data_IF_720542756912
#
_entry.id   IF_720542756912
#
_cell.length_a   1.000
_cell.length_b   1.000
_cell.length_c   1.000
_cell.angle_alpha   90.00
_cell.angle_beta   90.00
_cell.angle_gamma   90.00
#
_symmetry.space_group_name_H-M   'P 1'
#
loop_
_entity.id
_entity.type
_entity.pdbx_description
1 polymer ?
#
# COMPACT_ATOMS: atom_id res chain seq x y z
N UNK A 1 -13.87 17.45 12.94
CA UNK A 1 -12.21 16.99 11.64
C UNK A 1 -11.17 17.84 11.80
N UNK A 2 -10.54 17.74 12.16
CA UNK A 2 -8.97 18.19 12.28
C UNK A 2 -9.18 19.10 10.67
N UNK A 3 -8.63 19.66 10.35
CA UNK A 3 -8.55 20.43 9.02
C UNK A 3 -6.96 19.76 8.53
N UNK A 4 -6.86 19.33 7.42
CA UNK A 4 -5.75 18.70 7.19
C UNK A 4 -4.46 19.65 7.01
N UNK A 5 -3.47 18.95 7.08
CA UNK A 5 -2.19 19.75 7.32
C UNK A 5 -2.09 20.50 5.68
N UNK A 6 -1.73 21.66 5.73
CA UNK A 6 -1.71 22.73 4.02
C UNK A 6 -0.58 21.79 3.45
N UNK A 7 0.44 21.00 4.33
CA UNK A 7 1.39 20.37 3.80
C UNK A 7 0.78 19.20 2.85
N UNK A 8 -0.62 18.93 3.19
CA UNK A 8 -0.83 17.20 2.51
C UNK A 8 -2.22 17.59 1.23
N UNK A 9 -2.74 18.97 1.76
CA UNK A 9 -3.01 19.58 0.95
C UNK A 9 -3.00 19.51 -1.25
N UNK A 10 -1.53 19.80 -0.75
CA UNK A 10 -0.26 20.10 -2.22
C UNK A 10 0.27 18.79 -2.29
N UNK A 11 -0.14 17.61 -1.26
CA UNK A 11 1.09 15.94 -1.59
C UNK A 11 1.96 15.90 -2.62
N UNK A 12 1.05 15.35 -3.72
CA UNK A 12 1.08 15.43 -5.19
C UNK A 12 2.57 16.62 -5.70
N UNK A 13 2.61 17.41 -5.64
CA UNK A 13 3.23 18.85 -6.36
C UNK A 13 4.42 18.97 -5.29
N UNK A 14 4.51 17.76 -3.89
CA UNK A 14 5.61 18.23 -3.14
C UNK A 14 7.18 17.81 -3.55
N UNK A 15 8.21 18.57 -3.51
CA UNK A 15 9.07 17.89 -4.04
C UNK A 15 9.48 16.43 -3.12
N UNK A 16 9.36 16.56 -1.70
CA UNK A 16 9.24 15.26 -1.34
C UNK A 16 8.56 13.59 -1.88
N UNK A 17 9.27 12.84 -1.81
CA UNK A 17 8.54 11.33 -2.01
C UNK A 17 7.26 10.88 -1.07
N UNK A 18 7.86 10.79 0.12
CA UNK A 18 7.36 10.78 1.01
C UNK A 18 6.09 11.26 1.65
N UNK A 19 5.90 12.98 1.28
CA UNK A 19 4.64 12.87 1.17
C UNK A 19 4.09 13.29 0.01
N UNK A 20 4.23 13.13 -1.15
CA UNK A 20 3.66 12.56 -1.96
C UNK A 20 3.22 11.22 -2.16
N UNK A 21 3.85 10.67 -1.41
CA UNK A 21 2.82 9.22 -1.28
C UNK A 21 1.77 9.41 -0.20
N UNK A 22 2.03 9.75 0.91
CA UNK A 22 0.87 10.23 1.55
C UNK A 22 -0.25 11.28 0.77
N UNK A 23 -0.11 11.51 -0.42
CA UNK A 23 -1.07 12.17 -1.07
C UNK A 23 -1.98 10.72 -1.58
N UNK A 24 -1.36 9.68 -1.87
CA UNK A 24 -2.10 8.95 -2.67
C UNK A 24 -2.62 7.68 -0.94
N UNK A 25 -2.00 7.40 -0.09
CA UNK A 25 -2.25 6.33 0.54
C UNK A 25 -2.69 7.45 1.68
N UNK A 26 -3.35 8.43 1.53
CA UNK A 26 -3.75 8.94 2.96
C UNK A 26 -4.29 8.71 3.86
N UNK A 27 -5.16 7.32 3.77
CA UNK A 27 -5.86 7.20 4.63
C UNK A 27 -5.53 5.20 5.02
N UNK A 28 -6.13 4.93 6.06
CA UNK A 28 -6.64 3.51 6.50
C UNK A 28 -6.72 2.30 5.50
N UNK A 29 -7.92 2.96 4.59
CA UNK A 29 -9.13 2.37 4.07
C UNK A 29 -7.68 2.27 2.61
N UNK A 30 -7.23 3.03 2.38
CA UNK A 30 -6.10 2.76 1.01
C UNK A 30 -5.17 1.88 1.28
N UNK A 31 -4.73 1.56 2.25
CA UNK A 31 -3.81 0.39 2.80
C UNK A 31 -4.56 -0.72 2.96
N UNK A 32 -5.58 -0.77 3.58
CA UNK A 32 -6.10 -2.15 3.64
C UNK A 32 -6.79 -3.09 2.20
N UNK A 33 -7.17 -1.51 1.65
CA UNK A 33 -7.85 -2.26 0.78
C UNK A 33 -6.74 -2.79 -0.77
N UNK A 34 -5.42 -2.09 -0.26
CA UNK A 34 -4.43 -2.88 -1.26
C UNK A 34 -3.50 -4.29 -0.76
N UNK A 35 -3.70 -4.36 0.91
CA UNK A 35 -3.83 -5.39 1.68
C UNK A 35 -5.02 -6.80 0.98
N UNK A 36 -6.58 -6.42 0.86
CA UNK A 36 -7.24 -7.72 0.54
C UNK A 36 -6.49 -7.38 -0.81
N UNK A 37 -6.67 -7.03 -1.83
CA UNK A 37 -6.14 -7.00 -3.24
C UNK A 37 -5.18 -7.91 -3.30
N UNK A 38 -4.13 -8.30 -2.78
CA UNK A 38 -2.62 -8.73 -2.24
C UNK A 38 -3.04 -10.47 -2.24
N UNK A 39 -4.23 -10.13 -1.22
CA UNK A 39 -5.02 -11.66 -0.56
C UNK A 39 -5.85 -11.82 -1.81
N UNK A 40 -6.21 -10.97 -3.19
CA UNK A 40 -6.72 -11.76 -4.08
C UNK A 40 -8.49 -11.32 -4.18
N UNK A 41 -8.90 -10.18 -3.38
CA UNK A 41 -10.01 -9.26 -3.43
C UNK A 41 -9.68 -8.94 -5.33
N UNK A 42 -11.07 -8.76 -6.12
CA UNK A 42 -10.40 -8.04 -7.23
C UNK A 42 -11.74 -7.38 -6.98
N UNK A 43 -13.33 -7.79 -6.75
CA UNK A 43 -14.44 -6.79 -7.31
C UNK A 43 -14.98 -6.31 -6.28
N UNK A 44 -15.53 -5.12 -6.29
CA UNK A 44 -16.04 -4.44 -5.30
C UNK A 44 -16.66 -4.98 -4.20
N UNK A 45 -17.26 -5.97 -4.75
CA UNK A 45 -18.60 -6.92 -3.48
C UNK A 45 -17.26 -7.51 -2.00
N UNK A 46 -16.11 -7.96 -3.10
CA UNK A 46 -15.36 -8.96 -2.16
C UNK A 46 -14.28 -7.70 -0.91
N UNK A 47 -14.30 -6.84 -1.71
CA UNK A 47 -13.32 -5.25 -0.95
C UNK A 47 -14.43 -5.01 0.39
N UNK A 48 -15.73 -5.07 -0.06
CA UNK A 48 -17.08 -4.34 0.64
C UNK A 48 -17.00 -5.85 2.29
N UNK A 49 -17.01 -6.86 1.62
CA UNK A 49 -17.65 -7.94 2.45
C UNK A 49 -16.39 -8.29 2.99
N UNK A 50 -15.00 -7.84 3.12
CA UNK A 50 -13.49 -8.52 3.61
C UNK A 50 -13.50 -7.09 4.55
N UNK A 51 -13.61 -5.78 4.48
CA UNK A 51 -13.59 -4.45 5.06
C UNK A 51 -14.73 -4.18 5.75
N UNK A 52 -15.95 -4.31 5.44
CA UNK A 52 -17.25 -3.68 5.90
C UNK A 52 -17.33 -2.97 6.04
N UNK A 53 -16.54 -1.53 5.39
CA UNK A 53 -16.59 -0.16 5.24
C UNK A 53 -17.55 -0.16 4.21
N UNK A 54 -18.54 1.38 4.57
CA UNK A 54 -19.61 2.15 3.68
C UNK A 54 -18.98 2.38 2.72
N UNK A 55 -20.29 1.83 1.27
CA UNK A 55 -19.99 1.48 -0.36
C UNK A 55 -19.65 3.09 -0.90
N UNK A 56 -19.87 4.03 -0.50
CA UNK A 56 -19.46 5.41 -0.90
C UNK A 56 -17.88 5.71 -0.46
N UNK A 57 -17.26 5.27 1.18
CA UNK A 57 -16.23 5.33 1.51
C UNK A 57 -15.11 4.65 0.08
N UNK A 58 -16.34 3.14 0.11
CA UNK A 58 -15.52 2.32 -0.85
C UNK A 58 -14.96 2.98 -2.41
N UNK A 59 -16.15 3.32 -2.88
CA UNK A 59 -16.33 4.04 -3.96
C UNK A 59 -15.15 4.81 -3.66
N UNK A 60 -15.43 5.68 -3.39
CA UNK A 60 -14.26 6.85 -3.24
C UNK A 60 -12.70 6.51 -3.53
N UNK A 61 -12.73 5.41 -2.60
CA UNK A 61 -10.41 5.02 -2.06
C UNK A 61 -10.46 4.21 -3.67
N UNK A 62 -11.36 3.32 -3.86
CA UNK A 62 -11.07 2.45 -5.14
C UNK A 62 -11.00 3.16 -6.74
N UNK A 63 -11.68 4.58 -6.67
CA UNK A 63 -11.89 5.44 -7.88
C UNK A 63 -10.25 6.43 -7.80
N UNK A 64 -10.01 6.57 -6.08
CA UNK A 64 -8.79 7.30 -6.07
C UNK A 64 -7.63 6.74 -6.45
N UNK A 65 -7.64 5.19 -5.84
CA UNK A 65 -6.38 4.41 -6.04
C UNK A 65 -6.31 4.32 -7.96
N UNK A 66 -7.07 4.08 -8.39
CA UNK A 66 -7.42 3.76 -9.84
C UNK A 66 -6.82 5.21 -10.66
N UNK A 67 -7.13 6.20 -9.91
CA UNK A 67 -6.51 7.76 -10.87
C UNK A 67 -5.09 7.73 -10.24
N UNK A 68 -4.46 7.54 -9.43
CA UNK A 68 -3.23 7.48 -8.72
C UNK A 68 -2.23 6.16 -9.88
N UNK A 69 -3.00 5.30 -10.29
CA UNK A 69 -2.35 4.40 -11.06
C UNK A 69 -2.05 3.05 -9.98
N UNK A 70 -2.33 2.79 -8.34
CA UNK A 70 -2.10 1.84 -8.02
C UNK A 70 -2.82 0.69 -8.27
N UNK A 71 -4.30 1.14 -8.61
CA UNK A 71 -4.99 -0.05 -9.37
C UNK A 71 -5.61 0.46 -10.62
N UNK A 72 -5.85 -0.95 -11.87
CA UNK A 72 -6.74 -0.85 -12.82
C UNK A 72 -7.84 -1.11 -12.82
N UNK A 73 -8.86 -0.41 -13.14
CA UNK A 73 -10.33 -0.77 -13.41
C UNK A 73 -10.78 -1.78 -14.69
N UNK A 74 -11.47 -3.04 -14.66
CA UNK A 74 -11.27 -3.74 -16.04
C UNK A 74 -12.26 -4.44 -15.66
N UNK A 75 -13.14 -4.27 -16.73
CA UNK A 75 -14.48 -4.85 -17.08
C UNK A 75 -14.49 -6.55 -16.93
N UNK A 76 -15.20 -6.98 -16.00
CA UNK A 76 -15.01 -8.55 -15.14
C UNK A 76 -16.62 -8.91 -15.67
N UNK A 77 -16.77 -10.03 -16.39
CA UNK A 77 -18.10 -10.57 -16.24
C UNK A 77 -17.42 -12.12 -16.43
N UNK A 78 -18.45 -12.55 -15.54
CA UNK A 78 -18.70 -13.87 -14.98
C UNK A 78 -19.89 -14.92 -16.22
N UNK A 79 -20.22 -15.51 -16.75
CA UNK A 79 -20.40 -15.86 -17.95
C UNK A 79 -22.11 -15.96 -17.54
N UNK A 80 -22.81 -15.74 -18.46
CA UNK A 80 -24.44 -15.76 -17.72
C UNK A 80 -25.21 -14.27 -16.80
N UNK A 81 -24.06 -13.60 -16.28
CA UNK A 81 -24.23 -12.40 -15.58
C UNK A 81 -24.04 -11.30 -16.27
N UNK A 82 -24.17 -10.02 -15.15
CA UNK A 82 -24.11 -8.56 -15.85
C UNK A 82 -22.63 -8.10 -15.88
N UNK A 83 -21.96 -7.36 -16.27
CA UNK A 83 -20.74 -7.11 -16.60
C UNK A 83 -20.49 -6.31 -15.36
N UNK A 84 -19.37 -6.49 -14.27
CA UNK A 84 -19.08 -5.74 -13.31
C UNK A 84 -17.59 -5.12 -13.38
N UNK A 85 -17.16 -4.54 -12.67
CA UNK A 85 -15.91 -3.72 -12.49
C UNK A 85 -14.83 -4.76 -11.53
N UNK A 86 -13.13 -5.14 -12.29
CA UNK A 86 -12.79 -5.51 -11.44
C UNK A 86 -11.39 -4.30 -11.48
N UNK A 87 -10.90 -4.47 -10.33
CA UNK A 87 -9.62 -3.93 -9.35
C UNK A 87 -8.44 -4.72 -9.60
N UNK A 88 -7.21 -4.55 -10.00
CA UNK A 88 -6.47 -5.46 -10.16
C UNK A 88 -5.26 -4.30 -10.20
N UNK A 89 -4.37 -4.61 -9.23
CA UNK A 89 -2.91 -4.02 -8.41
C UNK A 89 -2.02 -3.81 -10.05
N UNK A 90 -1.76 -2.64 -10.27
CA UNK A 90 -0.41 -1.86 -10.89
C UNK A 90 0.60 -2.67 -10.55
N UNK A 91 1.72 -2.40 -11.34
CA UNK A 91 3.27 -3.10 -10.97
C UNK A 91 3.41 -2.02 -9.57
N UNK A 92 3.04 -0.59 -9.57
CA UNK A 92 3.50 0.15 -8.96
C UNK A 92 2.28 0.00 -7.73
N UNK A 93 1.52 -1.07 -7.64
CA UNK A 93 0.10 -1.36 -6.62
C UNK A 93 0.58 -2.66 -5.87
N UNK A 94 1.39 -3.38 -6.77
CA UNK A 94 2.42 -4.49 -6.47
C UNK A 94 3.14 -3.98 -5.47
N UNK A 95 4.23 -3.36 -5.76
CA UNK A 95 5.54 -2.67 -4.81
C UNK A 95 5.26 -2.15 -3.63
N UNK A 96 3.85 -1.58 -3.27
CA UNK A 96 3.34 -1.77 -1.77
C UNK A 96 3.55 -3.00 -0.81
N UNK A 97 3.55 -4.03 -1.33
CA UNK A 97 3.98 -4.66 -0.37
C UNK A 97 5.09 -4.94 0.54
N UNK A 98 5.95 -4.73 -0.21
CA UNK A 98 7.32 -3.51 0.86
C UNK A 98 6.71 -2.77 2.23
N UNK A 99 6.26 -1.90 1.28
CA UNK A 99 5.50 -1.19 2.56
C UNK A 99 4.83 -1.50 3.80
N UNK A 100 3.83 -2.47 3.19
CA UNK A 100 2.93 -3.52 3.79
C UNK A 100 3.28 -4.08 5.26
N UNK A 101 4.70 -4.71 4.97
CA UNK A 101 5.48 -5.48 5.51
C UNK A 101 6.16 -4.82 6.51
N UNK A 102 6.63 -3.60 6.02
CA UNK A 102 7.23 -2.85 6.80
C UNK A 102 6.57 -2.59 8.25
N UNK A 103 5.47 -2.02 7.67
CA UNK A 103 4.30 -1.19 8.27
C UNK A 103 3.64 -2.32 9.47
N UNK A 104 3.63 -3.46 8.74
CA UNK A 104 3.11 -4.59 9.76
C UNK A 104 4.58 -4.74 10.76
N UNK A 105 5.68 -5.16 10.54
CA UNK A 105 6.46 -5.59 11.35
C UNK A 105 6.63 -4.39 12.46
N UNK A 106 6.60 -3.49 12.18
CA UNK A 106 6.76 -2.04 13.36
C UNK A 106 5.56 -1.93 14.13
N UNK A 107 4.04 -2.51 13.45
CA UNK A 107 2.84 -2.80 14.75
C UNK A 107 3.03 -4.01 15.31
N UNK A 108 3.62 -4.69 14.85
CA UNK A 108 3.72 -6.10 15.41
C UNK A 108 4.48 -5.66 16.89
N UNK A 109 5.76 -4.96 16.80
CA UNK A 109 6.66 -4.54 18.03
C UNK A 109 6.45 -3.43 18.76
N UNK A 110 5.67 -3.01 18.14
CA UNK A 110 4.99 -1.07 19.41
C UNK A 110 3.62 -1.23 19.63
N UNK A 111 2.83 -1.61 18.82
CA UNK A 111 1.28 -1.57 18.81
C UNK A 111 0.85 -2.67 19.60
N UNK A 112 0.85 -2.77 21.14
CA UNK A 112 0.30 -3.81 21.35
C UNK A 112 -1.40 -4.30 20.88
N UNK A 113 -1.02 -6.23 20.75
CA UNK A 113 -1.91 -6.77 20.56
C UNK A 113 -2.37 -7.64 21.31
N UNK A 114 -3.75 -8.48 20.82
CA UNK A 114 -4.46 -9.43 21.04
C UNK A 114 -3.79 -10.78 20.31
N UNK A 115 -3.92 -11.61 20.74
CA UNK A 115 -2.91 -12.79 20.04
C UNK A 115 -2.84 -12.79 18.70
N UNK A 116 -3.81 -12.29 17.76
CA UNK A 116 -4.32 -12.88 16.77
C UNK A 116 -4.10 -12.14 15.14
N UNK A 117 -2.75 -12.08 14.96
CA UNK A 117 -2.78 -11.97 13.78
C UNK A 117 -3.10 -12.56 12.55
N UNK A 118 -3.88 -12.25 11.86
CA UNK A 118 -4.89 -12.50 10.82
C UNK A 118 -4.08 -13.02 9.44
N UNK A 119 -3.68 -12.24 9.21
CA UNK A 119 -2.70 -11.70 8.25
C UNK A 119 -1.16 -11.17 8.54
N UNK A 120 -0.41 -12.05 7.45
CA UNK A 120 1.16 -12.59 7.87
C UNK A 120 1.69 -12.77 6.00
N UNK A 121 2.59 -11.90 6.18
CA UNK A 121 3.64 -12.18 4.87
C UNK A 121 4.41 -13.27 4.77
N UNK A 122 3.93 -14.29 3.75
CA UNK A 122 4.80 -14.89 3.93
C UNK A 122 5.79 -15.46 2.51
N UNK A 123 6.87 -16.31 2.34
CA UNK A 123 7.43 -16.42 0.89
C UNK A 123 6.10 -17.13 0.24
N UNK A 124 6.14 -17.30 -0.83
CA UNK A 124 5.00 -18.09 -1.96
C UNK A 124 5.69 -19.51 -1.78
N UNK A 125 6.84 -19.62 -1.94
CA UNK A 125 7.69 -21.25 -1.46
C UNK A 125 7.72 -21.60 -0.07
N UNK A 126 7.34 -22.45 0.51
CA UNK A 126 7.69 -23.07 1.91
C UNK A 126 7.02 -21.73 3.02
N UNK A 127 5.97 -21.36 2.50
CA UNK A 127 5.43 -20.41 3.58
C UNK A 127 6.44 -20.11 4.65
N UNK A 128 7.35 -19.31 4.87
CA UNK A 128 8.15 -18.90 5.78
C UNK A 128 8.15 -17.22 5.70
N UNK A 129 8.10 -16.75 7.52
CA UNK A 129 7.89 -15.54 7.65
C UNK A 129 8.88 -14.77 6.71
N UNK A 130 8.48 -13.04 6.47
CA UNK A 130 9.57 -12.46 5.98
C UNK A 130 8.86 -10.75 6.97
N UNK A 131 10.44 -10.10 6.36
CA UNK A 131 10.37 -9.37 7.34
C UNK A 131 11.04 -8.09 6.03
N UNK A 132 10.85 -7.06 6.88
CA UNK A 132 11.42 -5.92 5.43
C UNK A 132 12.77 -5.21 6.09
N UNK A 133 14.70 -5.55 5.18
CA UNK A 133 15.50 -5.31 5.57
C UNK A 133 15.80 -4.02 4.47
N UNK A 134 16.48 -3.45 4.85
CA UNK A 134 17.51 -2.24 3.88
C UNK A 134 18.44 -2.62 3.10
N UNK A 135 18.80 -2.31 1.92
CA UNK A 135 20.13 -2.89 1.38
C UNK A 135 20.63 -2.27 0.61
N UNK A 136 21.97 -1.93 0.13
CA UNK A 136 22.33 -1.08 0.12
C UNK A 136 22.76 -1.19 -1.89
N UNK A 137 23.33 -0.62 -2.68
CA UNK A 137 23.85 -0.72 -3.96
C UNK A 137 24.26 -2.63 -4.08
N UNK A 138 25.40 -2.70 -3.40
CA UNK A 138 25.67 -4.55 -3.57
C UNK A 138 25.13 -5.71 -2.80
N UNK A 139 23.80 -5.18 -2.63
CA UNK A 139 22.78 -5.90 -1.85
C UNK A 139 23.38 -6.67 -0.40
N UNK A 140 23.99 -5.61 0.05
CA UNK A 140 24.16 -6.03 1.54
C UNK A 140 23.19 -5.29 2.76
N UNK A 141 22.37 -5.83 3.64
CA UNK A 141 21.69 -5.37 4.23
C UNK A 141 22.54 -4.20 5.19
N UNK A 142 21.94 -3.33 5.46
CA UNK A 142 22.02 -2.57 6.22
C UNK A 142 20.97 -2.29 7.65
N UNK A 143 21.99 -2.17 8.60
CA UNK A 143 21.28 -1.71 9.64
C UNK A 143 20.39 -0.63 9.87
N UNK A 144 19.30 -0.41 10.06
CA UNK A 144 18.54 1.16 10.43
C UNK A 144 19.62 2.28 11.08
N UNK A 145 20.04 2.12 12.64
CA UNK A 145 20.97 3.25 12.68
C UNK A 145 21.93 3.33 12.28
N UNK A 146 22.62 2.88 10.76
CA UNK A 146 23.60 2.99 9.77
C UNK A 146 22.84 3.79 8.91
N UNK A 147 21.77 4.44 8.73
CA UNK A 147 20.96 5.29 8.29
C UNK A 147 20.59 6.50 8.53
N UNK A 148 20.83 7.59 7.87
CA UNK A 148 20.73 8.97 7.79
C UNK A 148 19.88 9.50 6.61
N UNK A 149 18.68 10.33 7.40
CA UNK A 149 18.21 10.92 6.54
C UNK A 149 19.04 12.22 6.05
N UNK A 150 19.26 12.34 5.07
CA UNK A 150 20.11 14.15 4.68
C UNK A 150 18.92 14.70 4.18
N UNK A 151 19.11 16.43 3.86
CA UNK A 151 18.24 17.00 2.81
C UNK A 151 19.52 17.33 1.88
N UNK A 152 19.01 17.07 0.96
CA UNK A 152 19.14 17.50 -0.56
C UNK A 152 18.90 18.09 -1.08
N UNK A 153 19.29 19.48 -2.06
CA UNK A 153 18.99 20.40 -3.00
C UNK A 153 19.12 19.87 -4.16
N UNK A 154 19.04 18.57 -4.71
CA UNK A 154 18.94 17.91 -6.09
C UNK A 154 18.63 16.45 -5.65
N UNK A 155 17.68 16.19 -6.66
CA UNK A 155 17.36 15.22 -6.78
C UNK A 155 18.16 13.66 -6.94
N UNK A 156 18.28 13.00 -5.87
CA UNK A 156 19.86 11.82 -5.78
C UNK A 156 18.75 10.80 -7.01
N UNK A 157 19.88 10.29 -7.65
CA UNK A 157 19.74 9.39 -8.43
C UNK A 157 18.93 8.66 -7.86
N UNK A 158 18.12 7.37 -9.15
CA UNK A 158 17.32 6.49 -8.58
C UNK A 158 18.21 5.57 -8.10
N UNK A 159 17.76 4.81 -6.91
CA UNK A 159 18.14 3.30 -5.89
C UNK A 159 18.23 2.38 -7.44
N UNK A 160 19.13 1.96 -8.29
CA UNK A 160 19.19 0.70 -9.08
C UNK A 160 18.64 -0.60 -8.23
N UNK A 161 17.66 -1.09 -8.78
CA UNK A 161 16.87 -2.63 -8.05
C UNK A 161 17.47 -3.23 -8.70
#
# INVERSE_FOLDING_TARGET
MPRPSPILAHAIENPCAIIRSLGVLTDTWSFLLVREALLGARTFAQFRDALGIASDVLTARLASLVEHGVMVKTPYRVPGQRTRDAYDLTPAGEELKTVLVAMQQWGHTHVPQEPELRVVPLTTEGRQRVHAELVDPAGRTVAPEAVQFVRTASRPAPVDG
#
